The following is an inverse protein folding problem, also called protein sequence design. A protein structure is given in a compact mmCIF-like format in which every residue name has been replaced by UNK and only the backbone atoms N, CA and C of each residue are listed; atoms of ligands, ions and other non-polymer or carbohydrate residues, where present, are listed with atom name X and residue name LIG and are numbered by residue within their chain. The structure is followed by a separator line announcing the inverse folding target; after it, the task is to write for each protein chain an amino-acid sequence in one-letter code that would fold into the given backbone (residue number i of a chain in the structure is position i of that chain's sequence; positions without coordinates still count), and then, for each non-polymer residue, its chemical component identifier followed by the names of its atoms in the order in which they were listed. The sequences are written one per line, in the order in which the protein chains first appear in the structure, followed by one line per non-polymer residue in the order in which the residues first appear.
data_IF_437980212217
#
_entry.id   IF_437980212217
#
_cell.length_a   1.000
_cell.length_b   1.000
_cell.length_c   1.000
_cell.angle_alpha   90.00
_cell.angle_beta   90.00
_cell.angle_gamma   90.00
#
_symmetry.space_group_name_H-M   'P 1'
#
loop_
_entity.id
_entity.type
_entity.pdbx_description
1 polymer ?
#
# COMPACT_ATOMS: atom_id res chain seq x y z
N UNK A 1 -2.64 12.66 7.38
CA UNK A 1 -3.19 11.91 6.13
C UNK A 1 -3.41 10.62 6.28
N UNK A 2 -4.22 9.79 6.13
CA UNK A 2 -3.91 8.09 5.72
C UNK A 2 -4.11 7.75 4.59
N UNK A 3 -4.07 8.68 3.64
CA UNK A 3 -3.94 8.50 2.41
C UNK A 3 -2.62 8.49 1.39
N UNK A 4 -1.61 8.71 2.40
CA UNK A 4 -0.25 9.41 2.45
C UNK A 4 0.21 8.17 1.45
N UNK A 5 -0.25 6.95 1.79
CA UNK A 5 0.33 5.46 0.91
C UNK A 5 -0.23 5.45 -0.70
N UNK A 6 -0.48 6.83 -0.90
CA UNK A 6 -0.97 6.86 -2.71
C UNK A 6 0.40 7.17 -3.24
N UNK A 7 1.47 8.21 -2.57
CA UNK A 7 2.96 8.00 -3.01
C UNK A 7 3.56 6.55 -2.88
N UNK A 8 3.05 5.42 -2.88
CA UNK A 8 3.99 4.12 -2.85
C UNK A 8 3.72 3.44 -4.64
N UNK A 9 2.36 4.39 -5.04
CA UNK A 9 1.89 4.04 -6.48
C UNK A 9 3.47 4.59 -7.56
N UNK A 10 4.26 5.47 -6.50
CA UNK A 10 5.82 6.11 -7.75
C UNK A 10 6.67 5.19 -7.56
N UNK A 11 7.19 4.43 -6.28
CA UNK A 11 7.91 3.73 -5.99
C UNK A 11 8.49 4.33 -4.32
N UNK A 12 8.27 5.31 -3.61
CA UNK A 12 8.64 6.13 -2.77
C UNK A 12 7.80 5.43 -1.58
N UNK A 13 8.45 5.13 -0.54
CA UNK A 13 7.78 4.14 0.82
C UNK A 13 7.11 5.21 1.38
N UNK A 14 5.86 5.41 1.88
CA UNK A 14 5.40 6.41 2.53
C UNK A 14 3.53 6.12 2.66
N UNK A 15 3.63 6.41 4.57
CA UNK A 15 2.24 6.20 5.09
C UNK A 15 1.95 7.21 5.95
N UNK A 16 0.48 7.49 6.59
CA UNK A 16 0.14 7.80 7.26
C UNK A 16 0.46 7.25 8.69
N UNK A 17 1.08 8.46 9.49
CA UNK A 17 1.57 8.25 11.02
C UNK A 17 0.59 9.62 11.61
N UNK A 18 0.48 9.29 13.12
CA UNK A 18 -0.16 10.18 13.96
C UNK A 18 0.76 11.56 13.62
N UNK A 19 0.21 12.58 14.51
CA UNK A 19 0.51 14.06 14.73
C UNK A 19 2.17 14.19 15.42
N UNK A 20 2.34 13.44 16.48
CA UNK A 20 3.42 13.78 17.09
C UNK A 20 4.30 12.64 16.46
N UNK A 21 4.23 11.38 16.51
CA UNK A 21 4.83 11.17 15.56
C UNK A 21 6.08 11.80 14.09
N UNK A 22 5.17 12.73 13.41
CA UNK A 22 5.48 13.41 12.49
C UNK A 22 5.99 14.47 12.84
N UNK A 23 5.70 14.94 14.07
CA UNK A 23 6.78 16.18 14.84
C UNK A 23 8.04 15.69 15.14
N UNK A 24 8.00 14.26 15.40
CA UNK A 24 9.13 13.54 16.02
C UNK A 24 10.23 13.53 15.31
N UNK A 25 9.59 13.22 13.87
CA UNK A 25 10.54 12.91 12.62
C UNK A 25 11.25 13.98 11.87
N UNK A 26 10.15 15.37 11.85
CA UNK A 26 10.71 16.62 11.81
C UNK A 26 11.73 16.98 12.49
N UNK A 27 11.73 16.94 13.66
CA UNK A 27 13.05 17.08 14.87
C UNK A 27 14.00 16.10 15.16
N UNK A 28 14.35 15.32 13.74
CA UNK A 28 15.58 13.96 13.30
C UNK A 28 15.18 12.72 14.33
N UNK A 29 13.76 12.50 14.98
CA UNK A 29 13.78 11.50 15.39
C UNK A 29 13.29 10.42 14.49
N UNK A 30 13.94 9.03 14.45
CA UNK A 30 13.34 7.80 13.56
C UNK A 30 12.18 7.78 14.01
N UNK A 31 11.55 6.67 13.32
CA UNK A 31 10.71 6.05 12.85
C UNK A 31 10.97 4.73 13.32
N UNK A 32 10.12 4.63 14.63
CA UNK A 32 10.04 3.05 15.53
C UNK A 32 9.11 2.07 14.54
N UNK A 33 9.35 0.76 14.03
CA UNK A 33 8.25 -0.09 13.20
C UNK A 33 8.41 -1.39 13.81
N UNK A 34 8.25 -2.07 14.59
CA UNK A 34 8.30 -3.32 13.99
C UNK A 34 8.33 -4.00 12.52
N UNK A 35 9.19 -4.72 12.40
CA UNK A 35 9.97 -5.14 10.56
C UNK A 35 8.61 -5.89 10.05
N UNK A 36 7.81 -5.09 9.40
CA UNK A 36 6.71 -5.84 8.85
C UNK A 36 6.50 -7.03 8.04
N UNK A 37 5.70 -7.78 7.93
CA UNK A 37 5.80 -8.87 7.20
C UNK A 37 5.18 -8.09 5.60
N UNK A 38 5.91 -8.99 4.74
CA UNK A 38 5.36 -8.17 3.26
C UNK A 38 4.60 -9.23 2.86
N UNK A 39 3.34 -9.13 2.25
CA UNK A 39 3.01 -10.07 1.18
C UNK A 39 3.07 -9.21 0.10
N UNK A 40 3.14 -10.57 -1.22
CA UNK A 40 3.70 -9.87 -2.55
C UNK A 40 1.66 -10.47 -3.04
N UNK A 41 1.60 -9.27 -3.71
CA UNK A 41 0.53 -9.78 -4.62
C UNK A 41 0.97 -9.63 -5.78
N UNK A 42 0.98 -10.94 -6.34
CA UNK A 42 1.06 -10.76 -8.23
C UNK A 42 -0.17 -10.79 -9.11
N UNK A 43 0.11 -9.90 -9.63
CA UNK A 43 -0.80 -9.45 -11.09
C UNK A 43 -0.20 -9.95 -12.30
N UNK A 44 -1.70 -10.55 -12.87
CA UNK A 44 -1.17 -11.25 -14.00
C UNK A 44 -2.00 -11.08 -15.15
N UNK A 45 -1.76 -10.79 -16.54
CA UNK A 45 -2.92 -10.83 -16.82
C UNK A 45 -3.27 -9.68 -17.90
N UNK A 46 -4.15 -9.45 -18.44
CA UNK A 46 -4.83 -7.59 -19.20
C UNK A 46 -6.20 -7.78 -18.61
N UNK A 47 -6.77 -6.78 -18.22
CA UNK A 47 -8.20 -6.25 -18.17
C UNK A 47 -8.87 -6.45 -19.07
N UNK A 48 -9.95 -6.59 -19.23
CA UNK A 48 -10.66 -6.03 -20.51
C UNK A 48 -11.13 -5.13 -20.62
N UNK A 49 -11.06 -4.48 -22.42
CA UNK A 49 -11.66 -3.01 -22.34
C UNK A 49 -12.31 -2.26 -21.94
N UNK A 50 -13.62 -2.96 -21.35
CA UNK A 50 -14.74 -1.84 -20.17
C UNK A 50 -14.38 -1.90 -19.29
N UNK A 51 -12.67 -2.76 -18.41
CA UNK A 51 -12.77 -2.40 -16.99
C UNK A 51 -11.76 -1.08 -16.53
N UNK A 52 -12.32 -0.24 -15.73
CA UNK A 52 -11.98 0.57 -15.35
C UNK A 52 -11.29 0.75 -14.62
N UNK A 53 -10.14 1.74 -14.00
CA UNK A 53 -9.19 1.90 -12.67
C UNK A 53 -9.97 1.39 -11.56
N UNK A 54 -11.46 1.88 -11.60
CA UNK A 54 -12.08 1.60 -10.03
C UNK A 54 -12.71 0.27 -9.86
N UNK A 55 -12.62 -0.33 -10.92
CA UNK A 55 -13.11 -1.86 -11.11
C UNK A 55 -11.54 -2.72 -10.34
N UNK A 56 -10.65 -1.97 -10.89
CA UNK A 56 -9.60 -3.07 -10.28
C UNK A 56 -8.92 -2.47 -8.75
N UNK A 57 -9.68 -1.59 -8.85
CA UNK A 57 -8.62 -1.30 -7.08
C UNK A 57 -9.73 -1.32 -6.28
N UNK A 58 -11.22 -1.93 -6.85
CA UNK A 58 -12.47 -2.34 -5.79
C UNK A 58 -11.76 -3.54 -5.44
N UNK A 59 -11.40 -4.28 -6.56
CA UNK A 59 -11.29 -5.84 -6.69
C UNK A 59 -10.47 -6.17 -5.83
N UNK A 60 -9.05 -5.82 -5.79
CA UNK A 60 -7.90 -5.71 -5.40
C UNK A 60 -8.21 -5.25 -3.92
N UNK A 61 -8.81 -4.46 -3.38
CA UNK A 61 -9.04 -3.74 -1.99
C UNK A 61 -9.72 -4.68 -1.50
N UNK A 62 -10.97 -5.37 -2.30
CA UNK A 62 -11.90 -6.92 -1.39
C UNK A 62 -11.33 -7.87 -1.22
N UNK A 63 -10.09 -8.12 -2.00
CA UNK A 63 -9.30 -9.80 -2.14
C UNK A 63 -8.22 -9.49 -1.39
N UNK A 64 -7.66 -7.96 -0.68
CA UNK A 64 -6.67 -7.63 0.71
C UNK A 64 -7.63 -7.69 1.83
N UNK A 65 -8.91 -7.15 1.70
CA UNK A 65 -9.65 -7.47 3.20
C UNK A 65 -10.05 -8.44 3.40
N UNK A 66 -10.48 -9.29 2.89
CA UNK A 66 -11.05 -10.80 2.85
C UNK A 66 -9.53 -11.39 3.42
N UNK A 67 -8.57 -11.40 2.89
CA UNK A 67 -7.23 -11.83 3.37
C UNK A 67 -6.83 -11.48 4.60
N UNK A 68 -7.15 -10.04 5.12
CA UNK A 68 -6.57 -9.89 6.27
C UNK A 68 -5.41 -9.03 6.35
N UNK A 69 -4.81 -7.95 6.14
CA UNK A 69 -3.50 -7.65 5.88
C UNK A 69 -3.30 -6.60 6.86
N UNK A 70 -3.65 -6.24 7.82
CA UNK A 70 -3.47 -5.71 8.91
C UNK A 70 -1.80 -5.61 9.62
N UNK A 71 -1.38 -4.25 9.73
CA UNK A 71 -0.03 -4.32 10.14
C UNK A 71 0.99 -4.60 9.39
N UNK A 72 0.75 -5.02 7.56
CA UNK A 72 1.62 -5.94 7.10
C UNK A 72 1.91 -4.98 5.96
N UNK A 73 2.70 -5.12 5.02
CA UNK A 73 2.93 -4.14 3.88
C UNK A 73 2.65 -5.27 2.89
N UNK A 74 2.02 -4.51 1.64
CA UNK A 74 1.57 -5.22 0.63
C UNK A 74 2.11 -4.91 -0.50
N UNK A 75 3.34 -5.63 -1.24
CA UNK A 75 4.31 -5.41 -2.67
C UNK A 75 3.70 -5.84 -3.92
N UNK A 76 3.58 -5.15 -4.47
CA UNK A 76 2.81 -5.75 -6.20
C UNK A 76 3.67 -5.75 -6.90
N UNK A 77 3.53 -7.11 -7.84
CA UNK A 77 4.63 -7.76 -8.82
C UNK A 77 4.00 -8.22 -9.52
N UNK A 78 4.51 -8.66 -10.83
CA UNK A 78 4.45 -9.10 -11.82
C UNK A 78 4.40 -8.79 -13.39
N UNK A 79 3.80 -9.44 -14.24
CA UNK A 79 3.73 -9.39 -15.34
C UNK A 79 1.85 -8.27 -16.17
N UNK A 80 1.41 -7.99 -15.69
CA UNK A 80 0.24 -7.45 -14.97
C UNK A 80 0.11 -6.12 -14.66
N UNK A 81 1.21 -5.62 -14.03
CA UNK A 81 1.62 -4.34 -13.41
C UNK A 81 2.37 -3.36 -15.12
#
# INVERSE_FOLDING_TARGET
DSHTIMINGLGVAGWGVGGIEAESVMLGQAVSMVLPEVIGYRIVGKPHPNVTATDIVLTITEKLRQRGVVDKFVEFFGAGL
#
